data_IF_460269066728
#
_entry.id   IF_460269066728
#
_cell.length_a   1.000
_cell.length_b   1.000
_cell.length_c   1.000
_cell.angle_alpha   90.00
_cell.angle_beta   90.00
_cell.angle_gamma   90.00
#
_symmetry.space_group_name_H-M   'P 1'
#
loop_
_entity.id
_entity.type
_entity.pdbx_description
1 polymer ?
#
# COMPACT_ATOMS: atom_id res chain seq x y z
N UNK A 1 -33.69 14.79 -13.60
CA UNK A 1 -32.86 14.23 -12.41
C UNK A 1 -32.37 15.12 -11.14
N UNK A 2 -32.65 14.45 -9.84
CA UNK A 2 -31.98 15.16 -9.08
C UNK A 2 -30.41 14.41 -8.90
N UNK A 3 -29.11 15.42 -8.60
CA UNK A 3 -27.83 15.17 -8.32
C UNK A 3 -27.55 14.92 -7.09
N UNK A 4 -26.94 13.84 -6.97
CA UNK A 4 -26.32 13.58 -5.63
C UNK A 4 -24.33 13.71 -5.58
N UNK A 5 -24.27 14.55 -4.51
CA UNK A 5 -22.66 14.72 -4.10
C UNK A 5 -22.40 13.90 -2.88
N UNK A 6 -21.57 13.00 -3.32
CA UNK A 6 -20.63 12.49 -1.71
C UNK A 6 -19.51 12.55 -1.76
N UNK A 7 -18.81 13.36 -0.86
CA UNK A 7 -17.37 14.03 -0.40
C UNK A 7 -17.43 12.78 0.61
N UNK A 8 -16.08 11.74 0.64
CA UNK A 8 -15.59 10.90 1.55
C UNK A 8 -13.60 11.26 1.62
N UNK A 9 -13.53 10.68 2.62
CA UNK A 9 -12.07 10.82 2.82
C UNK A 9 -11.23 9.03 2.61
N UNK A 10 -10.06 9.00 2.27
CA UNK A 10 -9.90 7.51 2.31
C UNK A 10 -8.32 7.89 3.48
N UNK A 11 -8.15 6.95 4.01
CA UNK A 11 -7.36 6.79 4.95
C UNK A 11 -6.67 5.39 5.29
N UNK A 12 -5.52 5.16 5.29
CA UNK A 12 -5.14 4.06 5.47
C UNK A 12 -5.01 2.93 6.56
N UNK A 13 -5.25 1.91 6.28
CA UNK A 13 -5.26 1.09 7.72
C UNK A 13 -4.56 0.83 8.70
N UNK A 14 -3.45 2.13 8.85
CA UNK A 14 -2.40 2.30 9.70
C UNK A 14 -2.53 3.64 10.34
N UNK A 15 -3.77 4.49 9.83
CA UNK A 15 -4.26 5.55 10.38
C UNK A 15 -3.85 7.10 9.53
N UNK A 16 -2.45 6.47 8.72
CA UNK A 16 -2.43 7.88 7.97
C UNK A 16 -3.51 8.09 7.18
N UNK A 17 -3.77 9.53 6.59
CA UNK A 17 -4.27 10.27 5.62
C UNK A 17 -3.89 9.87 3.98
N UNK A 18 -4.61 10.07 3.74
CA UNK A 18 -4.38 9.43 1.94
C UNK A 18 -4.91 10.74 1.29
N UNK A 19 -5.36 11.71 1.26
CA UNK A 19 -5.65 12.53 0.34
C UNK A 19 -4.51 13.45 -0.78
N UNK A 20 -3.16 13.26 -0.41
CA UNK A 20 -2.68 13.38 -1.61
C UNK A 20 -2.19 12.53 -2.15
N UNK A 21 -2.16 11.28 -2.27
CA UNK A 21 -2.38 10.02 -2.53
C UNK A 21 -3.54 9.07 -3.18
N UNK A 22 -4.65 9.66 -3.26
CA UNK A 22 -5.52 9.54 -3.65
C UNK A 22 -6.09 10.20 -5.36
N UNK A 23 -6.67 9.38 -6.30
CA UNK A 23 -7.04 10.29 -7.63
C UNK A 23 -8.41 9.78 -7.69
N UNK A 24 -9.64 10.61 -7.80
CA UNK A 24 -10.72 10.36 -8.06
C UNK A 24 -11.29 10.37 -9.95
N UNK A 25 -11.33 9.16 -10.09
CA UNK A 25 -11.89 9.53 -12.41
C UNK A 25 -13.58 9.44 -12.55
N UNK A 26 -13.80 9.46 -13.11
CA UNK A 26 -15.45 9.66 -13.77
C UNK A 26 -15.18 8.89 -15.52
N UNK A 27 -14.86 7.75 -15.66
CA UNK A 27 -15.07 6.89 -17.00
C UNK A 27 -16.52 6.60 -17.35
N UNK A 28 -16.22 6.14 -18.73
CA UNK A 28 -17.17 4.72 -18.85
C UNK A 28 -17.67 3.52 -18.28
N UNK A 29 -16.92 3.03 -17.48
CA UNK A 29 -17.39 2.52 -16.16
C UNK A 29 -17.37 2.63 -14.76
N UNK A 30 -18.16 4.29 -14.66
CA UNK A 30 -18.40 4.77 -13.57
C UNK A 30 -17.39 5.37 -12.44
N UNK A 31 -17.49 5.75 -11.60
CA UNK A 31 -16.28 6.62 -10.56
C UNK A 31 -15.58 5.26 -10.16
N UNK A 32 -14.52 5.74 -10.41
CA UNK A 32 -13.28 5.14 -9.45
C UNK A 32 -12.94 6.18 -8.88
N UNK A 33 -11.91 5.04 -7.66
CA UNK A 33 -10.89 5.84 -6.73
C UNK A 33 -9.71 4.93 -6.87
N UNK A 34 -8.49 5.30 -7.24
CA UNK A 34 -7.51 5.10 -6.94
C UNK A 34 -6.49 5.78 -5.78
N UNK A 35 -6.16 4.64 -5.15
CA UNK A 35 -5.41 4.71 -4.07
C UNK A 35 -3.61 4.00 -3.93
N UNK A 36 -3.18 4.84 -3.75
CA UNK A 36 -1.88 4.43 -4.05
C UNK A 36 -1.73 3.63 -2.14
N UNK A 37 -0.06 3.26 -1.60
CA UNK A 37 -0.12 2.58 -0.53
C UNK A 37 0.63 3.91 0.13
N UNK A 38 0.11 3.82 1.73
CA UNK A 38 0.80 5.11 2.17
C UNK A 38 2.42 4.79 2.36
N UNK A 39 3.55 5.63 2.47
CA UNK A 39 4.71 5.69 2.76
C UNK A 39 5.38 4.50 3.53
N UNK A 40 4.51 4.84 5.16
CA UNK A 40 4.51 3.81 6.07
C UNK A 40 4.62 2.76 5.95
N UNK A 41 3.67 2.23 5.32
CA UNK A 41 3.26 0.44 4.95
C UNK A 41 4.62 0.36 3.44
N UNK A 42 5.02 0.80 3.25
CA UNK A 42 5.82 0.46 2.64
C UNK A 42 7.32 0.24 2.76
N UNK A 43 7.62 1.41 3.68
CA UNK A 43 8.43 1.47 4.58
C UNK A 43 8.33 0.05 5.39
N UNK A 44 7.51 -0.28 6.17
CA UNK A 44 7.38 -1.80 6.68
C UNK A 44 7.28 -2.72 6.00
N UNK A 45 7.11 -2.74 4.47
CA UNK A 45 6.78 -3.80 3.93
C UNK A 45 8.34 -4.01 3.20
N UNK A 46 9.19 -3.03 2.76
CA UNK A 46 10.48 -3.18 2.73
C UNK A 46 11.40 -3.74 4.13
N UNK A 47 11.27 -3.14 5.14
CA UNK A 47 11.87 -3.39 6.33
C UNK A 47 11.82 -5.23 6.36
N UNK A 48 10.44 -5.38 6.44
CA UNK A 48 9.67 -6.94 6.64
C UNK A 48 10.53 -7.70 5.57
N UNK A 49 10.87 -7.14 3.98
CA UNK A 49 11.29 -8.30 3.23
C UNK A 49 12.97 -7.90 3.64
N UNK A 50 13.32 -7.12 3.50
CA UNK A 50 15.16 -7.14 4.06
C UNK A 50 15.33 -7.85 5.11
N UNK A 51 14.39 -8.39 5.92
CA UNK A 51 14.90 -8.95 7.11
C UNK A 51 14.45 -10.47 7.07
N UNK A 52 13.27 -10.99 6.39
CA UNK A 52 12.85 -12.28 5.76
C UNK A 52 14.23 -12.86 4.54
N UNK A 53 14.35 -11.54 3.95
CA UNK A 53 16.01 -11.97 2.96
C UNK A 53 16.75 -12.15 3.70
N UNK A 54 17.51 -11.45 4.68
CA UNK A 54 18.66 -11.51 5.35
C UNK A 54 18.66 -12.86 6.20
N UNK A 55 17.37 -13.31 6.95
CA UNK A 55 17.36 -14.39 7.82
C UNK A 55 17.56 -15.82 6.58
N UNK A 56 16.81 -15.58 5.62
CA UNK A 56 16.91 -16.86 4.45
C UNK A 56 17.96 -17.07 3.93
N UNK A 57 18.77 -15.87 3.83
CA UNK A 57 20.30 -16.10 3.29
C UNK A 57 21.17 -16.42 4.34
N UNK A 58 21.11 -16.12 5.47
CA UNK A 58 21.77 -16.36 6.69
C UNK A 58 21.49 -18.24 6.95
N UNK A 59 20.27 -18.52 7.03
CA UNK A 59 20.05 -19.71 6.93
C UNK A 59 20.53 -20.90 5.89
N UNK A 60 20.14 -20.39 4.71
CA UNK A 60 20.76 -21.22 3.73
C UNK A 60 22.22 -21.20 3.59
N UNK A 61 22.76 -19.94 3.82
CA UNK A 61 24.34 -19.97 3.88
C UNK A 61 24.94 -20.79 4.81
N UNK A 62 24.29 -20.95 5.86
CA UNK A 62 24.99 -21.97 6.91
C UNK A 62 24.94 -23.47 6.41
N UNK A 63 23.64 -23.56 5.66
CA UNK A 63 23.35 -25.10 5.45
C UNK A 63 24.28 -25.62 4.47
N UNK A 64 24.67 -24.96 3.54
CA UNK A 64 25.71 -25.31 2.39
C UNK A 64 27.30 -25.53 2.79
N UNK A 65 27.65 -25.14 4.16
CA UNK A 65 28.83 -25.46 4.81
C UNK A 65 29.11 -27.01 5.39
N UNK A 66 27.77 -27.71 5.34
CA UNK A 66 27.97 -28.90 5.91
C UNK A 66 28.16 -29.92 5.10
#
# INVERSE_FOLDING_TARGET
>A
MPSFEVEFEVFCSCGEGLCSQSEGSSGRGGPRVTVEPCEKCKDAAYEEGADKGYDQGYGDGAHEKE
#
